data_IF_083984156614
#
_entry.id   IF_083984156614
#
_cell.length_a   1.000
_cell.length_b   1.000
_cell.length_c   1.000
_cell.angle_alpha   90.00
_cell.angle_beta   90.00
_cell.angle_gamma   90.00
#
_symmetry.space_group_name_H-M   'P 1'
#
loop_
_entity.id
_entity.type
_entity.pdbx_description
1 polymer ?
#
# COMPACT_ATOMS: atom_id res chain seq x y z
N UNK A 1 -20.16 -1.22 -9.17
CA UNK A 1 -19.43 -1.87 -8.79
C UNK A 1 -17.91 -1.42 -9.89
N UNK A 2 -16.99 -1.23 -9.18
CA UNK A 2 -15.87 -0.53 -10.40
C UNK A 2 -14.87 -1.77 -10.13
N UNK A 3 -14.89 -2.41 -11.92
CA UNK A 3 -14.07 -3.03 -12.40
C UNK A 3 -12.51 -2.39 -12.43
N UNK A 4 -11.80 -3.13 -11.72
CA UNK A 4 -10.40 -2.30 -12.02
C UNK A 4 -9.66 -3.69 -12.65
N UNK A 5 -9.25 -3.13 -13.45
CA UNK A 5 -8.80 -4.53 -14.73
C UNK A 5 -7.35 -4.41 -14.03
N UNK A 6 -6.55 -5.79 -14.13
CA UNK A 6 -5.11 -5.87 -13.44
C UNK A 6 -4.14 -5.33 -14.54
N UNK A 7 -4.59 -5.25 -15.63
CA UNK A 7 -3.54 -4.75 -16.98
C UNK A 7 -3.61 -2.53 -16.22
N UNK A 8 -4.57 -2.04 -15.97
CA UNK A 8 -4.64 -0.95 -15.29
C UNK A 8 -3.71 -0.91 -14.35
N UNK A 9 -3.66 -1.78 -12.93
CA UNK A 9 -3.23 -1.76 -11.76
C UNK A 9 -1.70 -2.09 -12.23
N UNK A 10 -0.76 -2.78 -12.94
CA UNK A 10 0.29 -2.45 -13.53
C UNK A 10 0.56 -1.27 -13.45
N UNK A 11 0.27 -0.44 -14.34
CA UNK A 11 0.52 0.93 -14.47
C UNK A 11 0.86 1.50 -12.90
N UNK A 12 0.61 1.18 -11.41
CA UNK A 12 1.08 1.73 -10.58
C UNK A 12 2.21 1.54 -10.00
N UNK A 13 2.82 -0.16 -10.90
CA UNK A 13 4.08 -0.95 -10.35
C UNK A 13 5.30 0.74 -10.27
N UNK A 14 5.09 1.51 -11.37
CA UNK A 14 6.03 2.47 -11.65
C UNK A 14 5.57 3.78 -11.57
N UNK A 15 3.60 3.99 -11.16
CA UNK A 15 3.89 5.36 -10.81
C UNK A 15 2.69 4.95 -9.11
N UNK A 16 3.72 4.74 -8.05
CA UNK A 16 3.09 4.53 -6.85
C UNK A 16 2.45 6.12 -6.17
N UNK A 17 2.61 7.11 -6.48
CA UNK A 17 2.50 8.46 -6.12
C UNK A 17 0.83 8.48 -6.38
N UNK A 18 0.68 7.89 -7.94
CA UNK A 18 -0.53 7.74 -8.16
C UNK A 18 -1.78 6.89 -6.73
N UNK A 19 -1.04 5.80 -6.85
CA UNK A 19 -1.69 4.85 -5.88
C UNK A 19 -1.84 5.36 -4.46
N UNK A 20 -1.01 5.94 -4.06
CA UNK A 20 -0.88 6.71 -2.57
C UNK A 20 -1.60 7.60 -2.74
N UNK A 21 -2.74 8.46 -3.68
CA UNK A 21 -3.25 9.57 -4.23
C UNK A 21 -4.88 8.73 -4.04
N UNK A 22 -5.22 7.64 -4.93
CA UNK A 22 -6.19 7.07 -4.99
C UNK A 22 -6.56 6.31 -3.84
N UNK A 23 -4.92 6.00 -2.76
CA UNK A 23 -5.56 5.48 -1.36
C UNK A 23 -6.12 6.67 -0.09
N UNK A 24 -5.83 7.72 -0.42
CA UNK A 24 -6.15 9.06 0.27
C UNK A 24 -7.80 9.60 0.29
N UNK A 25 -7.27 9.39 -1.18
CA UNK A 25 -8.95 9.84 -1.59
C UNK A 25 -9.78 8.87 -1.47
N UNK A 26 -9.69 7.41 -0.77
CA UNK A 26 -10.47 6.23 -0.33
C UNK A 26 -10.47 6.18 1.08
N UNK A 27 -9.52 7.33 2.06
CA UNK A 27 -9.04 7.73 3.51
C UNK A 27 -8.69 6.38 4.08
N UNK A 28 -7.74 5.58 3.25
CA UNK A 28 -7.06 4.09 3.54
C UNK A 28 -5.85 4.78 4.20
N UNK A 29 -5.38 5.59 3.64
CA UNK A 29 -4.13 6.35 3.59
C UNK A 29 -4.07 7.82 4.10
N UNK A 30 -3.41 8.42 5.22
CA UNK A 30 -3.54 9.55 5.57
C UNK A 30 -3.13 10.66 4.20
N UNK A 31 -4.32 11.63 4.82
CA UNK A 31 -3.52 12.83 3.64
C UNK A 31 -3.31 14.03 3.87
N UNK A 32 -2.94 14.71 5.50
CA UNK A 32 -2.68 15.56 6.07
C UNK A 32 -1.83 14.93 7.53
N UNK A 33 -0.83 14.34 7.48
CA UNK A 33 -0.45 14.08 9.09
C UNK A 33 0.23 15.34 9.02
N UNK A 34 0.59 15.17 10.68
CA UNK A 34 0.89 16.75 11.57
C UNK A 34 2.31 16.27 12.29
N UNK A 35 2.97 17.15 12.08
CA UNK A 35 4.07 17.24 12.77
C UNK A 35 4.80 18.53 13.10
N UNK A 36 5.58 19.09 14.67
CA UNK A 36 5.69 20.43 14.57
C UNK A 36 4.28 21.15 14.24
N UNK A 37 3.05 20.64 14.57
CA UNK A 37 1.98 21.59 13.98
C UNK A 37 2.01 22.52 12.52
N UNK A 38 2.45 21.34 11.95
CA UNK A 38 2.54 21.52 10.41
C UNK A 38 2.20 20.23 9.67
N UNK A 39 1.44 20.55 8.45
CA UNK A 39 1.22 19.54 7.41
C UNK A 39 2.60 18.93 6.70
N UNK A 40 2.98 18.01 7.10
CA UNK A 40 4.01 16.92 6.76
C UNK A 40 4.06 17.19 4.99
N UNK A 41 5.09 17.01 4.06
CA UNK A 41 4.78 16.92 2.32
C UNK A 41 5.61 15.02 2.38
N UNK A 42 4.70 14.33 1.61
CA UNK A 42 5.23 13.27 0.87
C UNK A 42 6.88 13.78 0.16
N UNK A 43 7.89 13.11 0.03
CA UNK A 43 8.97 12.63 -0.30
C UNK A 43 9.32 11.28 -0.53
N UNK A 44 10.13 11.50 -1.35
CA UNK A 44 10.97 10.17 -1.92
C UNK A 44 12.00 9.34 -0.81
N UNK A 45 11.93 8.44 -0.54
CA UNK A 45 12.92 7.65 0.99
C UNK A 45 12.51 6.43 -0.20
N UNK A 46 13.64 6.01 -0.74
CA UNK A 46 13.97 4.69 -1.39
C UNK A 46 14.49 3.45 -0.14
N UNK A 47 14.85 3.92 0.68
CA UNK A 47 14.89 2.74 2.36
C UNK A 47 13.74 2.74 2.64
N UNK A 48 12.44 3.17 2.31
CA UNK A 48 10.92 2.08 2.57
C UNK A 48 10.34 1.71 1.66
N UNK A 49 9.82 0.67 2.20
CA UNK A 49 8.95 -0.27 1.32
C UNK A 49 7.65 0.55 0.28
N UNK A 50 7.30 1.46 0.46
CA UNK A 50 6.64 2.37 -0.43
C UNK A 50 7.32 3.01 -1.22
N UNK A 51 8.73 3.63 -0.83
CA UNK A 51 9.50 4.42 -1.76
C UNK A 51 8.93 5.78 -1.36
N UNK A 52 7.98 5.79 -0.23
CA UNK A 52 7.73 7.13 -0.22
C UNK A 52 7.33 7.42 1.38
N UNK A 53 7.95 8.35 2.25
CA UNK A 53 7.68 9.01 3.56
C UNK A 53 6.74 10.41 3.67
N UNK A 54 5.91 10.66 4.91
CA UNK A 54 6.03 12.19 5.04
C UNK A 54 7.10 12.34 5.80
N UNK A 55 7.59 13.33 5.29
CA UNK A 55 8.54 14.99 5.88
C UNK A 55 8.21 15.78 6.33
N UNK A 56 8.53 16.08 7.92
CA UNK A 56 8.56 17.35 8.51
C UNK A 56 9.30 18.55 7.67
N UNK A 57 8.79 19.90 7.37
CA UNK A 57 10.01 20.49 6.79
C UNK A 57 10.47 21.39 7.89
N UNK A 58 10.43 21.19 9.31
CA UNK A 58 11.11 21.56 10.17
C UNK A 58 11.68 20.83 11.03
N UNK A 59 11.73 19.77 11.98
CA UNK A 59 12.37 18.94 12.71
C UNK A 59 12.75 17.77 11.07
N UNK A 60 12.39 17.99 9.67
CA UNK A 60 13.30 17.27 9.37
C UNK A 60 12.87 15.47 9.73
N UNK A 61 12.33 15.20 10.70
CA UNK A 61 11.83 13.85 11.08
C UNK A 61 10.91 13.32 9.66
N UNK A 62 10.72 12.39 9.24
CA UNK A 62 10.06 11.37 8.64
C UNK A 62 9.15 10.63 9.44
N UNK A 63 8.06 10.27 8.77
CA UNK A 63 6.77 9.51 9.39
C UNK A 63 6.53 8.08 8.16
N UNK A 64 6.08 7.06 8.56
CA UNK A 64 5.58 6.11 7.41
C UNK A 64 3.81 6.78 6.58
N UNK A 65 3.93 6.37 5.50
CA UNK A 65 2.73 7.22 4.56
C UNK A 65 1.66 5.92 5.15
N UNK A 66 1.59 4.84 6.04
CA UNK A 66 0.86 4.22 6.81
C UNK A 66 0.59 4.34 7.62
N UNK A 67 1.11 5.72 8.52
CA UNK A 67 0.75 5.45 10.25
C UNK A 67 -0.42 5.70 10.46
N UNK A 68 -1.01 4.95 11.68
CA UNK A 68 -2.31 5.10 11.67
C UNK A 68 -3.32 4.45 11.11
N UNK A 69 -2.89 3.15 10.05
CA UNK A 69 -3.40 2.81 9.31
C UNK A 69 -3.52 1.38 9.23
N UNK A 70 -4.71 0.50 8.84
CA UNK A 70 -4.64 -0.58 8.80
C UNK A 70 -3.44 -1.14 8.12
N UNK A 71 -2.93 -0.78 7.36
CA UNK A 71 -1.17 -1.02 6.51
C UNK A 71 -0.25 -0.63 7.43
N UNK A 72 -0.17 -0.09 8.65
CA UNK A 72 1.14 0.32 9.20
C UNK A 72 1.97 -0.52 9.63
N UNK A 73 2.15 -1.53 9.91
CA UNK A 73 2.80 -2.86 9.98
C UNK A 73 2.99 -3.80 8.75
N UNK A 74 2.38 -3.41 7.76
CA UNK A 74 2.35 -4.69 6.69
C UNK A 74 3.85 -4.49 6.12
N UNK A 75 4.45 -5.70 5.72
CA UNK A 75 5.22 -6.61 5.12
C UNK A 75 4.98 -6.15 3.82
N UNK A 76 3.91 -5.92 3.07
CA UNK A 76 3.82 -5.68 1.61
C UNK A 76 3.67 -4.56 1.13
N UNK A 77 4.40 -4.25 0.21
CA UNK A 77 4.21 -2.39 -0.36
C UNK A 77 2.32 -2.61 -0.95
N UNK A 78 2.06 -1.49 -0.97
CA UNK A 78 0.61 -1.21 -1.37
C UNK A 78 0.26 -1.93 -2.14
N UNK A 79 1.74 -1.58 -3.64
CA UNK A 79 1.43 -2.32 -4.40
C UNK A 79 0.91 -3.59 -4.31
N UNK A 80 1.72 -4.38 -4.07
CA UNK A 80 1.55 -5.56 -3.34
C UNK A 80 0.29 -6.18 -2.78
N UNK A 81 -0.45 -5.02 -2.20
CA UNK A 81 -2.10 -5.64 -1.24
C UNK A 81 -2.55 -5.39 -2.37
N UNK A 82 -2.59 -4.08 -3.09
CA UNK A 82 -3.91 -4.15 -4.49
C UNK A 82 -3.67 -4.99 -5.44
N UNK A 83 -2.57 -5.64 -5.69
CA UNK A 83 -2.13 -6.80 -6.89
C UNK A 83 -2.96 -8.13 -5.92
N UNK A 84 -2.55 -8.08 -4.55
CA UNK A 84 -3.38 -9.20 -4.02
C UNK A 84 -4.47 -9.11 -4.13
N UNK A 85 -5.47 -8.46 -4.08
CA UNK A 85 -6.74 -7.81 -3.82
C UNK A 85 -7.20 -8.57 -5.41
N UNK A 86 -6.79 -7.42 -5.93
CA UNK A 86 -6.59 -8.17 -7.86
C UNK A 86 -6.81 -9.70 -8.14
N UNK A 87 -5.71 -10.14 -8.01
CA UNK A 87 -5.82 -11.71 -8.30
C UNK A 87 -6.63 -12.28 -7.45
N UNK A 88 -7.20 -11.97 -6.16
CA UNK A 88 -8.20 -12.57 -5.44
C UNK A 88 -9.88 -12.71 -5.72
N UNK A 89 -10.08 -11.38 -6.32
CA UNK A 89 -11.28 -11.09 -7.06
C UNK A 89 -11.09 -11.93 -8.36
N UNK A 90 -9.98 -11.81 -9.22
CA UNK A 90 -10.05 -12.64 -10.32
C UNK A 90 -10.04 -14.15 -10.19
N UNK A 91 -10.07 -14.86 -8.99
CA UNK A 91 -10.32 -16.45 -8.87
C UNK A 91 -8.77 -16.97 -8.85
N UNK A 92 -7.57 -15.89 -8.81
CA UNK A 92 -6.60 -16.55 -8.88
C UNK A 92 -5.59 -16.77 -7.44
N UNK A 93 -5.93 -18.04 -6.50
CA UNK A 93 -6.03 -18.06 -5.23
C UNK A 93 -4.62 -18.52 -5.09
N UNK A 94 -3.93 -19.24 -6.32
CA UNK A 94 -2.93 -19.90 -6.12
C UNK A 94 -1.42 -19.49 -5.52
N UNK A 95 -1.48 -19.47 -3.93
CA UNK A 95 0.06 -19.06 -3.43
C UNK A 95 1.05 -19.30 -3.94
N UNK A 96 1.54 -19.76 -4.96
CA UNK A 96 2.94 -19.66 -5.33
C UNK A 96 2.93 -19.05 -6.63
N UNK A 97 1.87 -18.75 -7.23
CA UNK A 97 1.51 -17.93 -8.28
C UNK A 97 1.56 -16.56 -7.75
N UNK A 98 1.50 -16.12 -7.05
CA UNK A 98 0.81 -14.91 -5.99
C UNK A 98 2.62 -14.15 -5.10
N UNK A 99 2.82 -15.01 -4.71
CA UNK A 99 4.52 -15.28 -4.44
C UNK A 99 5.12 -14.94 -5.66
N UNK A 100 5.38 -15.48 -6.79
CA UNK A 100 6.20 -15.67 -7.56
C UNK A 100 6.13 -13.98 -8.32
N UNK A 101 4.63 -13.78 -8.80
CA UNK A 101 4.28 -12.50 -9.91
C UNK A 101 4.49 -11.37 -8.87
N UNK A 102 4.01 -10.87 -7.57
CA UNK A 102 4.79 -10.64 -6.81
C UNK A 102 5.96 -9.98 -6.17
N UNK A 103 6.75 -10.89 -6.45
CA UNK A 103 8.12 -10.63 -5.21
C UNK A 103 8.09 -10.45 -4.44
N UNK A 104 7.42 -11.39 -3.47
CA UNK A 104 7.32 -11.62 -2.36
C UNK A 104 7.91 -12.45 -1.51
N UNK A 105 8.82 -12.03 -0.55
CA UNK A 105 10.06 -12.89 -0.15
C UNK A 105 9.44 -14.13 0.72
N UNK A 106 10.00 -15.20 0.54
CA UNK A 106 9.49 -16.55 1.37
C UNK A 106 9.63 -15.97 3.03
N UNK A 107 10.00 -15.17 3.46
CA UNK A 107 9.84 -14.89 4.46
C UNK A 107 8.73 -14.18 5.14
N UNK A 108 7.90 -13.79 4.21
CA UNK A 108 6.58 -12.95 4.46
C UNK A 108 5.43 -13.56 4.75
N UNK A 109 4.96 -14.15 5.72
CA UNK A 109 3.54 -14.84 5.73
C UNK A 109 2.35 -13.97 5.36
N UNK A 110 1.54 -14.24 4.51
CA UNK A 110 0.57 -14.45 3.80
C UNK A 110 -0.75 -15.40 4.27
N UNK A 111 -0.82 -14.64 5.64
CA UNK A 111 -2.00 -15.22 6.23
C UNK A 111 -3.48 -15.45 5.74
N UNK A 112 -4.10 -16.29 5.35
CA UNK A 112 -5.25 -16.31 5.16
C UNK A 112 -6.11 -15.18 4.62
N UNK A 113 -6.63 -14.93 3.75
CA UNK A 113 -7.56 -13.51 3.48
C UNK A 113 -8.82 -13.66 4.01
N UNK A 114 -9.48 -14.89 4.71
CA UNK A 114 -10.60 -14.99 4.96
C UNK A 114 -11.16 -13.38 5.95
N UNK A 115 -9.96 -13.56 6.69
CA UNK A 115 -10.03 -12.09 8.17
C UNK A 115 -10.14 -11.23 7.03
N UNK A 116 -9.75 -11.05 6.07
CA UNK A 116 -9.19 -9.73 5.71
C UNK A 116 -11.00 -9.11 5.02
N UNK A 117 -11.37 -10.04 4.21
CA UNK A 117 -12.65 -10.03 3.51
C UNK A 117 -14.14 -9.53 4.39
N UNK A 118 -13.77 -10.49 5.21
CA UNK A 118 -15.12 -10.75 6.55
C UNK A 118 -15.15 -9.60 7.12
N UNK A 119 -13.75 -8.49 7.51
CA UNK A 119 -14.01 -7.59 8.27
C UNK A 119 -14.14 -6.11 7.63
N UNK A 120 -14.52 -6.18 6.42
CA UNK A 120 -14.85 -4.87 6.18
C UNK A 120 -15.48 -4.95 4.14
N UNK A 121 -16.18 -6.29 3.94
CA UNK A 121 -17.49 -6.05 2.70
C UNK A 121 -18.67 -6.36 3.37
#
# INVERSE_FOLDING_TARGET
>A
MMEIRLDDLAHYKFKISGLIEFFQTRLLLPKFPLCCDQIMKVAIRSSVIDGHAFRCLVCRTFSSIRKGTFFEKSKLSLYQIVMLIAYYCEGTHSQNFLIKQLEISHHKIVVDGKVLFETFL
#
